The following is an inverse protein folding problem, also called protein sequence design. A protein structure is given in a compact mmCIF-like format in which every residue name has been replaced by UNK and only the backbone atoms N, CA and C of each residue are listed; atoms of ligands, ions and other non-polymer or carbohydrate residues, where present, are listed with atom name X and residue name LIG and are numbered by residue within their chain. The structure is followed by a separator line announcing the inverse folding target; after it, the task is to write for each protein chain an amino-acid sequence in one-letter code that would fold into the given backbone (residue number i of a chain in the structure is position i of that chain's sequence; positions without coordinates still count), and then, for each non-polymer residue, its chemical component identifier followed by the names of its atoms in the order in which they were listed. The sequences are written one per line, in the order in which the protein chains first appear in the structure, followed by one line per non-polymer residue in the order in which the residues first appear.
data_IF_889416350201
#
_entry.id   IF_889416350201
#
_cell.length_a   1.000
_cell.length_b   1.000
_cell.length_c   1.000
_cell.angle_alpha   90.00
_cell.angle_beta   90.00
_cell.angle_gamma   90.00
#
_symmetry.space_group_name_H-M   'P 1'
#
loop_
_entity.id
_entity.type
_entity.pdbx_description
1 polymer ?
#
# COMPACT_ATOMS: atom_id res chain seq x y z
N UNK A 1 -29.92 9.39 9.57
CA UNK A 1 -31.48 8.79 9.01
C UNK A 1 -31.29 9.99 8.26
N UNK A 2 -31.37 10.93 8.27
CA UNK A 2 -31.34 12.29 7.54
C UNK A 2 -30.19 12.45 6.12
N UNK A 3 -29.12 12.13 6.42
CA UNK A 3 -28.40 11.99 5.86
C UNK A 3 -28.61 10.86 4.38
N UNK A 4 -28.91 9.67 4.63
CA UNK A 4 -29.63 8.52 3.66
C UNK A 4 -30.29 9.05 2.99
N UNK A 5 -31.09 9.88 3.06
CA UNK A 5 -32.40 10.24 2.19
C UNK A 5 -31.93 11.74 1.07
N UNK A 6 -30.48 12.40 1.11
CA UNK A 6 -30.14 13.01 0.20
C UNK A 6 -29.80 12.73 -0.70
N UNK A 7 -29.37 11.09 -0.33
CA UNK A 7 -28.25 10.60 -1.25
C UNK A 7 -29.04 9.90 -2.63
N UNK A 8 -30.60 10.07 -2.98
CA UNK A 8 -30.97 9.58 -3.53
C UNK A 8 -31.03 10.26 -5.01
N UNK A 9 -30.85 11.00 -4.92
CA UNK A 9 -31.44 12.05 -6.50
C UNK A 9 -29.58 13.11 -6.71
N UNK A 10 -28.79 13.21 -6.16
CA UNK A 10 -27.46 13.93 -6.30
C UNK A 10 -26.01 12.86 -6.30
N UNK A 11 -25.63 12.43 -7.12
CA UNK A 11 -24.67 11.83 -7.25
C UNK A 11 -23.48 12.73 -7.09
N UNK A 12 -23.15 13.77 -6.52
CA UNK A 12 -22.51 14.24 -5.70
C UNK A 12 -22.14 14.57 -4.24
N UNK A 13 -21.18 13.55 -3.38
CA UNK A 13 -21.08 13.99 -2.00
C UNK A 13 -19.93 14.95 -1.25
N UNK A 14 -20.75 15.08 -0.16
CA UNK A 14 -19.74 16.09 0.56
C UNK A 14 -18.81 15.16 1.01
N UNK A 15 -17.46 15.20 0.79
CA UNK A 15 -16.32 14.25 1.21
C UNK A 15 -15.73 15.23 2.62
N UNK A 16 -16.26 16.11 3.11
CA UNK A 16 -15.86 17.15 4.45
C UNK A 16 -14.04 17.31 3.63
N UNK A 17 -13.67 17.41 2.71
CA UNK A 17 -12.61 18.29 2.25
C UNK A 17 -12.61 19.43 2.19
N UNK A 18 -12.24 20.69 2.76
CA UNK A 18 -12.22 22.12 2.57
C UNK A 18 -11.31 23.00 2.61
N UNK A 19 -11.24 23.93 1.85
CA UNK A 19 -9.94 25.06 1.67
C UNK A 19 -11.28 26.61 1.88
N UNK A 20 -10.52 26.79 3.24
CA UNK A 20 -10.79 28.57 3.33
C UNK A 20 -9.62 29.40 3.69
N UNK A 21 -10.12 30.98 3.26
CA UNK A 21 -9.06 31.33 4.03
C UNK A 21 -9.33 31.97 5.37
N UNK A 22 -8.40 31.89 6.04
CA UNK A 22 -8.23 31.52 7.61
C UNK A 22 -9.20 32.94 8.45
N UNK A 23 -8.97 34.30 7.30
CA UNK A 23 -10.01 35.31 8.33
C UNK A 23 -11.52 34.69 7.97
N UNK A 24 -12.00 34.66 7.23
CA UNK A 24 -13.61 33.37 6.67
C UNK A 24 -13.82 32.70 7.60
N UNK A 25 -13.14 31.78 7.95
CA UNK A 25 -12.68 30.49 8.43
C UNK A 25 -13.39 30.94 9.96
N UNK A 26 -12.12 31.74 10.75
CA UNK A 26 -12.27 31.66 11.79
C UNK A 26 -13.40 32.97 12.75
N UNK A 27 -14.12 33.07 11.73
CA UNK A 27 -15.33 34.44 11.63
C UNK A 27 -16.41 33.22 11.77
N UNK A 28 -16.19 32.03 10.54
CA UNK A 28 -17.40 31.24 10.61
C UNK A 28 -17.17 30.21 11.79
N UNK A 29 -16.41 29.64 12.32
CA UNK A 29 -16.24 28.97 13.38
C UNK A 29 -16.65 29.54 14.94
N UNK A 30 -16.29 30.88 15.04
CA UNK A 30 -16.89 31.50 16.43
C UNK A 30 -18.48 32.13 16.06
N UNK A 31 -19.42 31.49 15.02
CA UNK A 31 -20.46 31.76 15.03
C UNK A 31 -20.93 30.05 14.76
N UNK A 32 -20.51 28.85 14.98
CA UNK A 32 -21.09 28.07 15.00
C UNK A 32 -22.16 27.71 16.21
N UNK A 33 -22.71 27.57 15.63
CA UNK A 33 -23.83 26.95 17.01
C UNK A 33 -24.32 25.05 16.87
N UNK A 34 -24.18 24.70 18.03
CA UNK A 34 -24.38 23.17 18.43
C UNK A 34 -26.21 22.95 18.43
N UNK A 35 -27.20 23.66 17.65
CA UNK A 35 -28.82 23.69 17.75
C UNK A 35 -29.01 22.42 17.01
N UNK A 36 -28.45 21.33 17.16
CA UNK A 36 -28.86 19.75 16.70
C UNK A 36 -29.28 18.96 17.59
N UNK A 37 -29.98 17.69 16.92
CA UNK A 37 -30.45 16.60 17.81
C UNK A 37 -29.36 15.99 18.34
N UNK A 38 -27.94 16.15 17.49
CA UNK A 38 -26.70 15.57 18.62
C UNK A 38 -26.11 16.54 19.39
N UNK A 39 -26.18 17.72 19.00
CA UNK A 39 -25.35 18.77 20.33
C UNK A 39 -24.09 18.86 19.60
N UNK A 40 -23.74 18.84 18.57
CA UNK A 40 -22.38 18.91 18.14
C UNK A 40 -22.33 19.91 16.84
N UNK A 41 -21.23 20.59 16.52
CA UNK A 41 -20.75 21.68 15.79
C UNK A 41 -20.40 21.28 14.50
N UNK A 42 -21.35 21.78 13.15
CA UNK A 42 -20.83 20.80 11.95
C UNK A 42 -20.04 21.80 10.99
N UNK A 43 -19.18 21.60 10.54
CA UNK A 43 -18.33 22.32 10.03
C UNK A 43 -19.08 22.46 8.95
N UNK A 44 -19.93 21.83 8.09
CA UNK A 44 -20.89 22.33 6.92
C UNK A 44 -21.18 23.35 6.90
N UNK A 45 -21.86 23.85 8.39
CA UNK A 45 -22.43 25.55 8.43
C UNK A 45 -21.39 26.91 8.42
N UNK A 46 -20.17 26.39 8.29
CA UNK A 46 -19.10 27.48 8.18
C UNK A 46 -19.11 27.59 6.65
N UNK A 47 -20.41 27.11 5.32
CA UNK A 47 -19.70 27.71 4.52
C UNK A 47 -20.88 28.42 4.44
N UNK A 48 -22.06 28.38 4.88
CA UNK A 48 -23.18 29.13 4.85
C UNK A 48 -22.55 31.11 5.23
N UNK A 49 -21.92 31.01 6.18
CA UNK A 49 -20.51 32.35 6.90
C UNK A 49 -20.55 32.52 5.28
N UNK A 50 -19.11 31.53 5.09
CA UNK A 50 -18.15 31.81 3.62
C UNK A 50 -19.47 31.92 2.27
N UNK A 51 -20.24 31.68 2.20
CA UNK A 51 -21.01 31.87 1.37
C UNK A 51 -21.36 33.90 1.12
N UNK A 52 -21.97 34.08 2.42
CA UNK A 52 -22.28 35.31 2.59
C UNK A 52 -20.73 36.37 2.32
N UNK A 53 -20.04 36.17 3.39
CA UNK A 53 -18.61 36.64 2.67
C UNK A 53 -18.18 37.20 1.76
N UNK A 54 -18.43 35.99 0.45
CA UNK A 54 -17.29 35.89 -0.62
C UNK A 54 -18.18 34.77 -1.50
N UNK A 55 -17.38 34.20 -2.59
CA UNK A 55 -17.59 32.98 -3.43
C UNK A 55 -17.05 31.62 -2.84
N UNK A 56 -18.71 30.63 -3.07
CA UNK A 56 -18.36 29.27 -2.45
C UNK A 56 -17.97 28.54 -3.92
N UNK A 57 -17.03 27.93 -3.72
CA UNK A 57 -16.59 27.35 -5.34
C UNK A 57 -17.20 25.55 -4.84
N UNK A 58 -17.17 25.10 -5.37
CA UNK A 58 -17.27 22.96 -5.26
C UNK A 58 -16.29 22.74 -6.26
N UNK A 59 -15.51 21.96 -5.62
CA UNK A 59 -14.56 21.08 -6.93
C UNK A 59 -14.77 19.44 -6.66
N UNK A 60 -15.05 18.72 -8.16
CA UNK A 60 -15.68 17.58 -8.03
C UNK A 60 -14.45 16.37 -8.33
N UNK A 61 -13.66 15.82 -7.00
CA UNK A 61 -12.93 14.96 -7.25
C UNK A 61 -13.07 14.34 -8.50
N UNK A 62 -11.69 14.09 -9.24
CA UNK A 62 -11.95 13.21 -10.69
C UNK A 62 -12.12 11.65 -10.21
N UNK A 63 -11.46 11.30 -9.07
CA UNK A 63 -11.59 10.35 -8.78
C UNK A 63 -12.30 9.89 -7.13
N UNK A 64 -13.25 9.19 -7.24
CA UNK A 64 -13.81 9.60 -5.73
C UNK A 64 -13.07 8.81 -4.63
N UNK A 65 -12.38 7.20 -4.88
CA UNK A 65 -11.76 6.65 -4.15
C UNK A 65 -10.19 7.43 -3.41
N UNK A 66 -9.98 8.88 -3.78
CA UNK A 66 -8.70 9.60 -3.07
C UNK A 66 -9.43 10.59 -2.19
N UNK A 67 -10.78 10.42 -1.97
CA UNK A 67 -11.08 11.36 -0.98
C UNK A 67 -12.60 10.70 -0.27
N UNK A 68 -12.19 9.39 -0.47
CA UNK A 68 -13.45 8.40 0.78
C UNK A 68 -13.12 8.23 1.95
N UNK A 69 -14.20 8.92 2.63
CA UNK A 69 -13.64 8.71 4.21
C UNK A 69 -13.94 7.23 4.75
N UNK A 70 -13.23 7.02 6.17
CA UNK A 70 -13.21 5.82 6.72
C UNK A 70 -13.94 5.92 7.77
N UNK A 71 -15.02 5.17 8.46
CA UNK A 71 -15.42 5.15 9.92
C UNK A 71 -15.30 4.24 10.73
N UNK A 72 -15.36 3.15 10.44
CA UNK A 72 -15.10 1.77 10.86
C UNK A 72 -13.93 0.70 9.94
N UNK A 73 -13.84 -0.26 11.07
CA UNK A 73 -12.90 -1.37 10.31
C UNK A 73 -13.11 -2.06 9.11
N UNK A 74 -14.54 -2.04 8.82
CA UNK A 74 -14.96 -3.05 7.83
C UNK A 74 -14.91 -2.39 6.64
N UNK A 75 -14.71 -0.52 6.69
CA UNK A 75 -14.65 -0.14 5.82
C UNK A 75 -13.33 0.22 5.25
N UNK A 76 -12.27 0.73 6.72
CA UNK A 76 -10.90 0.29 5.98
C UNK A 76 -10.76 -0.53 5.28
N UNK A 77 -11.01 -2.21 5.73
CA UNK A 77 -10.64 -3.40 5.10
C UNK A 77 -11.04 -3.23 3.51
N UNK A 78 -12.43 -2.90 3.03
CA UNK A 78 -13.00 -2.41 2.16
C UNK A 78 -11.73 -1.88 1.27
N UNK A 79 -11.39 -0.76 2.00
CA UNK A 79 -10.76 0.31 1.13
C UNK A 79 -9.49 -0.21 0.45
N UNK A 80 -9.07 -0.09 1.78
CA UNK A 80 -7.69 -1.42 1.49
C UNK A 80 -7.20 -1.85 0.50
N UNK A 81 -8.41 -2.90 0.22
CA UNK A 81 -8.26 -4.14 -0.99
C UNK A 81 -8.28 -3.67 -1.95
N UNK A 82 -9.33 -2.21 -2.13
CA UNK A 82 -9.77 -1.57 -2.97
C UNK A 82 -8.38 -1.01 -4.13
N UNK A 83 -7.41 0.27 -2.98
CA UNK A 83 -6.35 0.15 -2.77
C UNK A 83 -5.35 -0.60 -3.64
N UNK A 84 -5.05 -1.56 -2.58
CA UNK A 84 -3.92 -2.91 -3.01
C UNK A 84 -4.29 -3.43 -4.56
N UNK A 85 -5.67 -3.37 -4.75
CA UNK A 85 -6.32 -4.05 -6.39
C UNK A 85 -5.72 -2.59 -7.72
N UNK A 86 -5.42 -1.30 -7.22
CA UNK A 86 -5.25 -0.63 -7.62
C UNK A 86 -3.82 -0.59 -7.81
N UNK A 87 -2.62 -0.82 -7.19
CA UNK A 87 -1.24 -0.96 -6.70
C UNK A 87 -1.14 -2.10 -7.36
N UNK A 88 -1.56 -3.16 -7.98
CA UNK A 88 -1.55 -4.56 -8.52
C UNK A 88 -1.56 -4.42 -10.10
N UNK A 89 -3.08 -3.51 -10.33
CA UNK A 89 -2.96 -3.38 -11.95
C UNK A 89 -1.83 -2.52 -12.21
N UNK A 90 -1.35 -1.64 -11.37
CA UNK A 90 -0.40 -0.11 -11.95
C UNK A 90 0.88 -1.24 -12.06
N UNK A 91 1.35 -2.33 -11.42
CA UNK A 91 2.34 -2.94 -11.56
C UNK A 91 2.18 -4.29 -13.09
N UNK A 92 0.96 -4.97 -13.07
CA UNK A 92 0.25 -5.34 -14.32
C UNK A 92 0.78 -4.89 -15.39
N UNK A 93 0.21 -3.44 -15.68
CA UNK A 93 -0.02 -2.20 -16.88
C UNK A 93 1.39 -2.54 -16.87
N UNK A 94 2.48 -2.24 -16.38
CA UNK A 94 4.34 -2.44 -16.39
C UNK A 94 4.96 -2.94 -16.59
N UNK A 95 4.51 -4.69 -17.08
CA UNK A 95 4.73 -5.61 -17.32
C UNK A 95 5.46 -6.53 -16.07
N UNK A 96 4.63 -6.76 -15.02
CA UNK A 96 4.88 -7.51 -13.89
C UNK A 96 3.72 -8.67 -14.04
N UNK A 97 3.95 -9.77 -13.74
CA UNK A 97 3.02 -10.51 -14.14
C UNK A 97 2.59 -10.94 -12.06
N UNK A 98 1.67 -11.08 -11.98
CA UNK A 98 0.61 -10.70 -10.73
C UNK A 98 -0.60 -12.26 -10.73
N UNK A 99 0.28 -13.17 -10.73
CA UNK A 99 -0.86 -14.63 -10.58
C UNK A 99 -2.71 -14.25 -9.80
N UNK A 100 -2.23 -13.92 -8.87
CA UNK A 100 -3.54 -13.67 -7.78
C UNK A 100 -3.45 -12.61 -7.43
N UNK A 101 -4.07 -10.94 -7.54
CA UNK A 101 -3.78 -10.03 -6.75
C UNK A 101 -4.80 -9.46 -5.90
N UNK A 102 -5.62 -10.44 -5.88
CA UNK A 102 -6.54 -10.71 -4.95
C UNK A 102 -6.01 -11.22 -3.45
N UNK A 103 -4.85 -12.15 -3.55
CA UNK A 103 -4.16 -12.72 -2.29
C UNK A 103 -2.23 -11.70 -2.41
N UNK A 104 -2.39 -10.94 -3.64
CA UNK A 104 -0.80 -10.42 -3.41
C UNK A 104 -0.97 -8.64 -2.72
N UNK A 105 -0.19 -8.68 -1.61
CA UNK A 105 -0.22 -7.45 -1.28
C UNK A 105 0.96 -6.27 -1.43
N UNK A 106 0.87 -5.51 -1.82
CA UNK A 106 2.03 -4.60 -2.20
C UNK A 106 1.98 -2.99 -1.73
N UNK A 107 3.12 -2.55 -1.16
CA UNK A 107 3.33 -1.27 -0.63
C UNK A 107 3.42 -0.26 -1.46
N UNK A 108 3.20 0.79 -1.37
CA UNK A 108 3.44 1.93 -2.00
C UNK A 108 4.83 2.21 -3.03
N UNK A 109 6.01 2.21 -2.33
CA UNK A 109 7.57 2.30 -1.94
C UNK A 109 7.75 0.98 -2.70
N UNK A 110 7.34 0.75 -2.90
CA UNK A 110 7.85 -1.26 -3.59
C UNK A 110 7.93 -0.60 -5.33
N UNK A 111 9.30 -1.24 -5.30
CA UNK A 111 9.82 -1.04 -6.97
C UNK A 111 10.23 -2.43 -7.69
N UNK A 112 9.34 -2.74 -8.62
CA UNK A 112 9.49 -4.36 -9.28
C UNK A 112 9.66 -3.85 -10.60
N UNK A 113 10.59 -4.69 -11.06
CA UNK A 113 11.31 -4.93 -12.26
C UNK A 113 10.22 -5.76 -13.33
N UNK A 114 10.44 -5.09 -15.15
CA UNK A 114 9.75 -5.96 -15.65
C UNK A 114 10.04 -7.45 -15.92
N UNK A 115 9.27 -7.90 -16.62
CA UNK A 115 8.69 -9.73 -16.39
C UNK A 115 9.06 -10.11 -14.96
N UNK A 116 8.94 -9.60 -13.78
CA UNK A 116 9.12 -10.07 -12.68
C UNK A 116 7.95 -10.86 -12.70
N UNK A 117 7.66 -12.16 -11.90
CA UNK A 117 6.62 -12.65 -11.49
C UNK A 117 6.51 -12.65 -10.06
N UNK A 118 4.97 -12.23 -9.53
CA UNK A 118 4.57 -12.28 -7.91
C UNK A 118 3.33 -13.30 -8.46
N UNK A 119 3.84 -14.43 -7.31
CA UNK A 119 2.83 -15.53 -6.88
C UNK A 119 1.99 -15.35 -5.95
N UNK A 120 0.77 -15.89 -5.64
CA UNK A 120 -0.30 -16.26 -4.33
C UNK A 120 0.20 -16.20 -3.20
N UNK A 121 -0.55 -14.98 -2.28
CA UNK A 121 -0.32 -14.77 -1.08
C UNK A 121 1.29 -14.42 -0.70
N UNK A 122 1.72 -13.12 -1.57
CA UNK A 122 2.64 -12.56 -1.54
C UNK A 122 2.99 -11.13 -0.65
N UNK A 123 3.50 -10.64 0.13
CA UNK A 123 3.80 -9.41 0.73
C UNK A 123 4.70 -8.69 0.63
N UNK A 124 4.26 -7.44 0.30
CA UNK A 124 5.54 -6.69 -0.32
C UNK A 124 5.66 -5.36 0.24
N UNK A 125 6.74 -5.07 1.39
CA UNK A 125 6.76 -3.89 1.89
C UNK A 125 7.84 -2.95 1.88
N UNK A 126 7.58 -1.77 2.64
CA UNK A 126 8.50 -0.56 2.77
C UNK A 126 9.54 -0.59 1.24
N UNK A 127 10.93 -0.10 1.36
CA UNK A 127 11.12 -0.48 0.08
C UNK A 127 11.87 -1.14 -0.75
N UNK A 128 11.10 -2.32 -0.74
CA UNK A 128 11.72 -3.54 -1.61
C UNK A 128 11.62 -3.17 -2.71
N UNK A 129 13.11 -3.78 -3.31
CA UNK A 129 12.94 -3.93 -4.68
C UNK A 129 12.99 -5.01 -5.51
N UNK A 130 12.53 -5.37 -6.00
CA UNK A 130 12.51 -6.43 -7.36
C UNK A 130 13.03 -6.37 -8.57
N UNK A 131 14.25 -6.79 -9.27
CA UNK A 131 14.81 -6.64 -10.73
C UNK A 131 13.87 -7.89 -11.38
N UNK A 132 14.32 -7.26 -12.79
CA UNK A 132 13.71 -8.15 -13.90
C UNK A 132 13.57 -9.55 -13.57
N UNK A 133 12.72 -10.26 -14.11
CA UNK A 133 13.06 -11.80 -14.38
C UNK A 133 12.62 -12.43 -13.23
N UNK A 134 12.87 -11.70 -11.80
CA UNK A 134 12.86 -12.44 -10.60
C UNK A 134 11.47 -12.68 -10.23
N UNK A 135 11.66 -13.94 -9.57
CA UNK A 135 10.06 -14.79 -9.33
C UNK A 135 10.22 -14.56 -7.43
N UNK A 136 9.25 -13.92 -7.16
CA UNK A 136 8.57 -13.98 -5.51
C UNK A 136 7.38 -15.05 -4.99
N UNK A 137 7.59 -15.34 -4.51
CA UNK A 137 6.37 -16.50 -3.96
C UNK A 137 6.49 -17.81 -4.00
N UNK A 138 4.74 -18.29 -4.19
CA UNK A 138 4.17 -18.17 -2.84
C UNK A 138 4.54 -18.24 -1.73
N UNK A 139 3.41 -17.34 -1.41
CA UNK A 139 3.48 -16.87 0.62
C UNK A 139 4.81 -16.78 0.74
N UNK A 140 5.41 -15.61 0.03
CA UNK A 140 6.64 -14.96 0.60
C UNK A 140 6.11 -13.59 1.33
N UNK A 141 6.85 -12.78 2.16
CA UNK A 141 7.13 -12.17 2.60
C UNK A 141 8.77 -10.90 2.91
N UNK A 142 8.81 -9.67 1.84
CA UNK A 142 9.48 -9.19 1.75
C UNK A 142 9.49 -7.82 2.63
N UNK A 143 10.22 -7.35 3.24
CA UNK A 143 9.88 -5.79 3.95
C UNK A 143 11.86 -5.64 3.65
N UNK A 144 12.12 -4.27 3.08
CA UNK A 144 13.00 -3.48 2.90
C UNK A 144 14.20 -4.63 2.59
N UNK A 145 13.76 -5.33 1.44
CA UNK A 145 14.39 -6.44 0.58
C UNK A 145 14.94 -5.78 -0.86
N UNK A 146 16.15 -6.15 -1.32
CA UNK A 146 16.39 -5.80 -2.31
C UNK A 146 16.61 -7.82 -2.92
N UNK A 147 16.06 -7.61 -4.60
CA UNK A 147 16.15 -8.90 -4.94
C UNK A 147 16.61 -9.09 -6.38
N UNK A 148 17.53 -8.96 -6.59
CA UNK A 148 18.51 -9.07 -8.40
C UNK A 148 17.61 -9.47 -9.47
N UNK A 149 17.87 -9.30 -10.36
CA UNK A 149 17.58 -10.36 -11.63
C UNK A 149 17.36 -11.15 -11.41
N UNK A 150 16.54 -12.29 -12.07
CA UNK A 150 16.51 -13.49 -12.32
C UNK A 150 16.41 -14.26 -11.06
N UNK A 151 16.55 -13.64 -9.68
CA UNK A 151 16.32 -14.63 -8.48
C UNK A 151 15.08 -14.79 -8.54
N UNK A 152 14.82 -16.19 -7.49
CA UNK A 152 13.83 -16.50 -6.90
C UNK A 152 13.74 -16.75 -4.95
N UNK A 153 12.79 -16.05 -4.91
CA UNK A 153 12.49 -16.03 -3.26
C UNK A 153 11.18 -16.83 -3.55
N UNK A 154 11.08 -18.40 -2.36
CA UNK A 154 10.15 -19.14 -2.61
C UNK A 154 9.23 -19.06 -1.38
N UNK A 155 8.34 -19.14 -0.40
CA UNK A 155 7.75 -19.32 1.00
C UNK A 155 8.39 -18.93 2.34
N UNK A 156 9.53 -17.86 2.03
CA UNK A 156 10.29 -17.24 2.42
C UNK A 156 9.88 -15.72 3.36
N UNK A 157 10.38 -15.54 4.48
CA UNK A 157 10.63 -14.35 4.80
C UNK A 157 11.68 -13.51 4.67
N UNK A 158 11.91 -12.24 4.33
CA UNK A 158 13.42 -12.07 3.96
C UNK A 158 13.21 -10.43 4.67
N UNK A 159 14.00 -9.89 5.60
CA UNK A 159 14.10 -9.04 5.89
C UNK A 159 15.30 -8.02 5.18
N UNK A 160 15.22 -6.60 5.26
CA UNK A 160 16.57 -5.79 5.18
C UNK A 160 17.19 -6.97 4.43
N UNK A 161 17.61 -7.17 3.72
CA UNK A 161 18.96 -8.01 3.05
C UNK A 161 18.65 -8.03 1.44
N UNK A 162 19.92 -8.66 0.86
CA UNK A 162 20.15 -8.05 -0.09
C UNK A 162 20.16 -9.41 -1.06
N UNK A 163 19.57 -10.25 -2.23
CA UNK A 163 19.35 -10.98 -2.36
C UNK A 163 20.57 -11.05 -4.25
N UNK A 164 21.52 -11.38 -4.22
CA UNK A 164 22.23 -11.39 -5.63
C UNK A 164 21.54 -12.05 -6.80
N UNK A 165 21.73 -11.60 -8.02
CA UNK A 165 21.23 -12.03 -8.92
C UNK A 165 21.24 -13.51 -9.39
N UNK A 166 19.67 -14.24 -9.92
CA UNK A 166 19.89 -16.11 -10.08
C UNK A 166 19.86 -16.70 -8.72
N UNK A 167 20.61 -16.11 -7.61
CA UNK A 167 20.20 -16.60 -6.26
C UNK A 167 18.57 -17.39 -6.07
N UNK A 168 18.90 -18.40 -5.49
CA UNK A 168 17.58 -19.03 -4.92
C UNK A 168 17.27 -19.31 -3.46
N UNK A 169 16.32 -18.47 -3.07
CA UNK A 169 15.96 -18.37 -1.36
C UNK A 169 15.08 -19.26 -0.96
N UNK A 170 14.80 -20.11 0.08
CA UNK A 170 13.61 -20.97 0.30
C UNK A 170 13.61 -22.56 -0.23
N UNK A 171 12.94 -23.27 -0.04
CA UNK A 171 11.28 -22.65 0.80
C UNK A 171 11.71 -22.79 2.44
N UNK A 172 11.02 -22.07 3.30
CA UNK A 172 10.68 -21.39 4.49
C UNK A 172 12.17 -21.31 5.05
N UNK A 173 12.68 -20.34 4.42
CA UNK A 173 14.05 -19.60 5.11
C UNK A 173 13.36 -18.43 5.39
N UNK A 174 14.30 -17.97 6.45
CA UNK A 174 14.01 -16.68 7.23
C UNK A 174 14.79 -15.92 7.29
N UNK A 175 15.28 -14.90 6.65
CA UNK A 175 16.34 -13.87 6.33
C UNK A 175 15.98 -12.90 7.51
N UNK A 176 17.09 -12.31 8.46
CA UNK A 176 17.04 -11.24 9.17
C UNK A 176 17.59 -10.46 8.65
N UNK A 177 17.78 -9.10 9.69
CA UNK A 177 18.50 -8.01 9.02
C UNK A 177 19.46 -7.96 8.69
N UNK A 178 20.09 -7.73 7.54
CA UNK A 178 21.51 -7.20 7.03
C UNK A 178 22.29 -8.13 6.79
N UNK A 179 22.05 -9.47 5.76
CA UNK A 179 22.28 -10.12 5.07
C UNK A 179 23.02 -9.74 2.98
N UNK A 180 23.66 -10.29 2.84
CA UNK A 180 24.10 -9.79 1.38
C UNK A 180 24.64 -11.21 1.01
N UNK A 181 23.76 -12.04 0.03
CA UNK A 181 23.84 -12.67 -0.94
C UNK A 181 25.12 -12.38 -2.07
N UNK A 182 25.75 -13.17 -2.80
CA UNK A 182 26.08 -12.92 -3.68
C UNK A 182 25.58 -13.42 -4.88
N UNK A 183 25.83 -13.52 -6.62
CA UNK A 183 24.99 -14.13 -7.41
C UNK A 183 25.17 -15.85 -7.42
N UNK A 184 24.51 -16.24 -7.91
CA UNK A 184 24.47 -17.61 -8.08
C UNK A 184 23.92 -18.56 -7.18
N UNK A 185 24.12 -17.73 -6.26
CA UNK A 185 23.80 -18.40 -4.48
C UNK A 185 22.86 -19.19 -4.17
N UNK A 186 22.81 -20.26 -3.28
CA UNK A 186 21.40 -20.85 -2.66
C UNK A 186 21.67 -20.66 -1.27
N UNK A 187 20.05 -20.80 0.14
CA UNK A 187 19.61 -20.46 0.88
C UNK A 187 18.61 -21.69 0.81
N UNK A 188 18.98 -23.50 1.03
CA UNK A 188 18.31 -24.09 0.85
C UNK A 188 17.02 -23.85 2.15
N UNK A 189 15.61 -25.00 2.36
CA UNK A 189 14.92 -25.02 3.07
C UNK A 189 15.15 -25.20 4.60
N UNK A 190 14.88 -24.25 5.43
CA UNK A 190 14.59 -24.21 6.87
C UNK A 190 15.69 -23.27 7.48
N UNK A 191 16.34 -23.09 6.34
CA UNK A 191 17.39 -22.00 6.89
C UNK A 191 16.96 -20.65 7.77
N UNK A 192 17.91 -20.23 8.79
CA UNK A 192 18.06 -18.99 9.35
C UNK A 192 19.14 -18.30 9.29
N UNK A 193 19.45 -16.57 8.88
CA UNK A 193 20.17 -15.95 9.11
C UNK A 193 20.20 -14.32 9.17
N UNK A 194 20.92 -13.82 9.57
CA UNK A 194 21.36 -12.55 10.48
C UNK A 194 22.70 -11.77 10.03
N UNK A 195 23.12 -11.09 9.22
CA UNK A 195 23.89 -10.38 9.15
C UNK A 195 25.45 -11.54 8.53
N UNK A 196 24.98 -11.72 7.60
CA UNK A 196 25.63 -13.09 6.81
C UNK A 196 26.29 -12.51 5.33
N UNK A 197 27.06 -12.88 5.12
CA UNK A 197 28.02 -12.37 3.67
C UNK A 197 27.82 -13.65 3.19
N UNK A 198 27.26 -13.96 1.85
CA UNK A 198 27.33 -15.37 1.22
C UNK A 198 27.97 -14.92 -0.47
N UNK A 199 28.65 -15.64 -0.50
CA UNK A 199 29.62 -15.15 -1.22
C UNK A 199 28.71 -15.51 -3.19
N UNK A 200 29.36 -15.35 -4.18
CA UNK A 200 29.32 -15.70 -5.25
C UNK A 200 28.93 -17.74 -5.53
N UNK A 201 28.25 -18.18 -5.80
CA UNK A 201 28.35 -19.61 -6.14
C UNK A 201 27.92 -20.25 -4.95
N UNK A 202 27.45 -19.96 -3.52
CA UNK A 202 27.78 -21.15 -2.49
C UNK A 202 26.41 -20.82 -2.04
N UNK A 203 25.94 -22.16 -1.76
CA UNK A 203 25.38 -22.68 -1.60
C UNK A 203 25.20 -23.14 0.11
N UNK A 204 24.59 -22.81 0.91
CA UNK A 204 24.04 -23.11 1.91
C UNK A 204 22.94 -24.33 2.40
N UNK A 205 23.09 -25.22 2.69
CA UNK A 205 22.13 -26.89 2.91
C UNK A 205 20.94 -26.40 3.70
N UNK A 206 20.14 -27.12 3.43
CA UNK A 206 18.74 -27.37 4.47
C UNK A 206 19.20 -27.03 5.91
N UNK A 207 18.22 -26.87 6.58
CA UNK A 207 18.65 -27.04 8.46
C UNK A 207 19.89 -26.27 8.80
N UNK A 208 20.40 -25.29 8.09
CA UNK A 208 21.20 -24.60 9.17
C UNK A 208 20.92 -23.07 9.60
#
# INVERSE_FOLDING_TARGET
RRQRQMCIRDREVNTSVYVFEASVLAEAIAGLKSNNAQGEFYLTDALETAKTAGKVGAFAAPDPLTVEGVNDRVQLAALSKTYNRRVCERWMRNGVTILDPETTWIEDDVQIGRDATILPGSFLQGHTVIGEDAVVGPYTTLIDATVDEGAVVERSRVQESHIGARTNIGPWTYLRAGNDFGEDAKAGAFVEMKKAHIGNGTKVPHLS
#
